data_IF_357457840780
#
_entry.id   IF_357457840780
#
_cell.length_a   1.000
_cell.length_b   1.000
_cell.length_c   1.000
_cell.angle_alpha   90.00
_cell.angle_beta   90.00
_cell.angle_gamma   90.00
#
_symmetry.space_group_name_H-M   'P 1'
#
loop_
_entity.id
_entity.type
_entity.pdbx_description
1 polymer ?
#
# COMPACT_ATOMS: atom_id res chain seq x y z
N UNK A 1 30.55 -57.36 22.76
CA UNK A 1 31.17 -56.65 21.80
C UNK A 1 29.72 -56.65 20.60
N UNK A 2 28.74 -56.01 20.78
CA UNK A 2 28.00 -54.49 20.55
C UNK A 2 28.70 -54.92 18.75
N UNK A 3 27.43 -54.68 18.10
CA UNK A 3 26.77 -53.66 17.71
C UNK A 3 25.44 -53.50 17.32
N UNK A 4 24.06 -53.52 16.88
CA UNK A 4 22.92 -53.78 17.13
C UNK A 4 22.72 -52.16 16.54
N UNK A 5 22.84 -52.11 15.10
CA UNK A 5 22.37 -50.67 14.39
C UNK A 5 21.02 -50.19 13.94
N UNK A 6 20.32 -49.63 15.18
CA UNK A 6 19.09 -49.33 14.51
C UNK A 6 19.28 -47.75 13.53
N UNK A 7 17.95 -47.71 12.86
CA UNK A 7 18.18 -46.98 11.72
C UNK A 7 16.60 -46.47 12.29
N UNK A 8 16.70 -45.85 12.99
CA UNK A 8 15.78 -44.64 13.80
C UNK A 8 15.21 -43.52 12.61
N UNK A 9 13.70 -43.40 12.70
CA UNK A 9 13.53 -42.62 11.35
C UNK A 9 13.97 -41.16 11.38
N UNK A 10 13.11 -41.03 10.36
CA UNK A 10 13.24 -39.37 9.69
C UNK A 10 11.90 -38.52 9.75
N UNK A 11 12.68 -37.77 11.48
CA UNK A 11 11.16 -36.99 11.90
C UNK A 11 10.97 -35.75 10.61
N UNK A 12 9.81 -35.67 10.37
CA UNK A 12 9.54 -34.84 9.58
C UNK A 12 9.15 -33.29 10.28
N UNK A 13 9.30 -32.21 10.47
CA UNK A 13 9.24 -31.52 10.85
C UNK A 13 7.10 -31.01 10.90
N UNK A 14 6.52 -30.87 12.41
CA UNK A 14 5.15 -30.59 12.19
C UNK A 14 5.24 -29.54 11.07
N UNK A 15 3.94 -29.66 10.70
CA UNK A 15 3.37 -28.45 9.41
C UNK A 15 3.03 -27.17 10.71
N UNK A 16 3.66 -26.53 9.93
CA UNK A 16 3.47 -24.76 11.17
C UNK A 16 2.08 -24.53 10.93
N UNK A 17 1.40 -24.07 11.85
CA UNK A 17 -0.14 -23.76 12.17
C UNK A 17 -0.18 -22.26 11.11
N UNK A 18 -1.21 -22.51 10.02
CA UNK A 18 -1.28 -21.50 9.41
C UNK A 18 -1.83 -20.51 9.93
N UNK A 19 -0.92 -19.47 9.38
CA UNK A 19 -0.91 -18.12 10.40
C UNK A 19 -2.46 -17.61 10.25
N UNK A 20 -3.08 -17.86 11.08
CA UNK A 20 -5.04 -17.32 10.91
C UNK A 20 -4.19 -15.94 11.08
N UNK A 21 -4.71 -15.13 9.23
CA UNK A 21 -4.26 -13.34 9.56
C UNK A 21 -5.64 -12.86 10.41
N UNK A 22 -5.25 -12.22 12.08
CA UNK A 22 -6.05 -11.60 12.44
C UNK A 22 -6.60 -10.40 12.09
N UNK A 23 -7.53 -10.70 10.76
CA UNK A 23 -8.62 -9.46 10.28
C UNK A 23 -9.85 -8.95 11.39
N UNK A 24 -9.19 -8.05 11.67
CA UNK A 24 -10.46 -7.57 12.74
C UNK A 24 -11.57 -7.23 11.79
N UNK A 25 -12.63 -7.03 12.51
CA UNK A 25 -14.20 -6.78 11.96
C UNK A 25 -14.03 -6.21 10.76
N UNK A 26 -14.61 -6.75 9.67
CA UNK A 26 -14.67 -6.09 8.22
C UNK A 26 -15.73 -5.34 8.30
N UNK A 27 -16.26 -3.88 7.64
CA UNK A 27 -17.69 -3.41 7.80
C UNK A 27 -18.08 -3.74 6.63
N UNK A 28 -19.11 -4.37 6.68
CA UNK A 28 -19.98 -4.66 5.42
C UNK A 28 -19.89 -3.73 4.03
N UNK A 29 -20.13 -3.60 2.98
CA UNK A 29 -19.96 -2.72 2.31
C UNK A 29 -20.52 -1.41 1.86
N UNK A 30 -21.77 -1.39 2.43
CA UNK A 30 -22.79 -0.33 2.94
C UNK A 30 -22.09 0.37 3.87
N UNK A 31 -22.12 0.21 4.55
CA UNK A 31 -21.68 1.10 6.04
C UNK A 31 -20.04 1.80 5.65
N UNK A 32 -19.22 0.85 5.02
CA UNK A 32 -18.28 1.48 4.43
C UNK A 32 -18.08 2.24 3.01
N UNK A 33 -18.41 1.98 2.18
CA UNK A 33 -19.53 3.32 1.50
C UNK A 33 -19.75 4.24 1.88
N UNK A 34 -20.95 4.42 2.71
CA UNK A 34 -21.00 5.44 3.84
C UNK A 34 -19.80 6.37 4.61
N UNK A 35 -18.84 5.63 4.87
CA UNK A 35 -18.29 6.48 5.67
C UNK A 35 -17.21 6.89 4.50
N UNK A 36 -16.74 6.25 3.85
CA UNK A 36 -15.84 6.97 2.47
C UNK A 36 -16.78 7.70 1.72
N UNK A 37 -18.03 8.25 1.68
CA UNK A 37 -18.73 9.20 1.33
C UNK A 37 -18.95 10.48 2.03
N UNK A 38 -19.15 9.87 2.69
CA UNK A 38 -19.18 11.10 4.20
C UNK A 38 -17.44 11.69 4.11
N UNK A 39 -16.59 11.06 4.44
CA UNK A 39 -15.70 11.97 4.75
C UNK A 39 -15.13 12.95 3.29
N UNK A 40 -15.32 12.07 1.92
CA UNK A 40 -15.38 12.70 0.45
C UNK A 40 -15.70 14.26 0.54
N UNK A 41 -17.14 13.64 0.98
CA UNK A 41 -18.19 15.25 1.07
C UNK A 41 -17.15 16.53 1.78
N UNK A 42 -16.64 15.82 3.04
CA UNK A 42 -15.58 16.95 3.76
C UNK A 42 -13.76 17.62 2.85
N UNK A 43 -13.59 16.24 2.73
CA UNK A 43 -12.14 16.52 2.14
C UNK A 43 -12.55 17.04 0.77
N UNK A 44 -13.43 16.97 -0.62
CA UNK A 44 -13.06 17.19 -1.99
C UNK A 44 -13.17 18.59 -1.95
N UNK A 45 -13.69 19.80 -0.76
CA UNK A 45 -13.16 21.21 -1.17
C UNK A 45 -11.31 21.73 -1.00
N UNK A 46 -10.72 20.69 -0.46
CA UNK A 46 -9.38 20.65 -0.60
C UNK A 46 -8.52 19.94 -1.57
N UNK A 47 -9.25 19.10 -2.65
CA UNK A 47 -8.83 18.74 -3.95
C UNK A 47 -8.92 19.65 -4.86
N UNK A 48 -9.39 20.86 -4.39
CA UNK A 48 -9.23 22.02 -5.67
C UNK A 48 -8.95 23.27 -5.38
N UNK A 49 -8.05 23.14 -4.36
CA UNK A 49 -7.17 24.07 -4.08
C UNK A 49 -5.88 23.78 -4.91
N UNK A 50 -6.06 24.35 -6.34
CA UNK A 50 -4.78 24.36 -7.29
C UNK A 50 -3.99 25.65 -7.00
N UNK A 51 -2.87 26.05 -6.48
CA UNK A 51 -2.15 27.57 -6.51
C UNK A 51 -2.23 28.35 -7.51
N UNK A 52 -2.89 28.55 -8.73
CA UNK A 52 -2.82 29.37 -10.10
C UNK A 52 -4.25 29.96 -9.87
N UNK A 53 -3.80 31.19 -9.99
CA UNK A 53 -5.25 32.20 -10.49
C UNK A 53 -6.00 31.94 -11.52
N UNK A 54 -7.30 31.93 -12.02
CA UNK A 54 -7.67 31.36 -13.03
C UNK A 54 -9.40 31.07 -12.95
N UNK A 55 -10.21 31.46 -14.12
CA UNK A 55 -11.60 31.61 -13.85
C UNK A 55 -12.29 30.18 -13.79
N UNK A 56 -13.44 30.22 -12.98
CA UNK A 56 -14.30 29.28 -13.10
C UNK A 56 -14.75 28.24 -14.39
N UNK A 57 -14.85 27.06 -13.56
CA UNK A 57 -15.62 26.73 -14.74
C UNK A 57 -15.44 24.84 -14.91
N UNK A 58 -15.61 24.32 -13.29
CA UNK A 58 -15.88 22.38 -13.27
C UNK A 58 -16.07 22.15 -12.24
N UNK A 59 -17.58 21.94 -12.21
CA UNK A 59 -18.05 21.77 -9.86
C UNK A 59 -18.88 20.86 -10.75
N UNK A 60 -19.00 19.35 -11.43
CA UNK A 60 -19.64 18.65 -11.69
C UNK A 60 -19.01 17.22 -11.87
N UNK A 61 -17.37 17.19 -11.59
CA UNK A 61 -16.96 15.77 -12.00
C UNK A 61 -16.29 15.30 -10.32
N UNK A 62 -16.37 16.02 -8.93
CA UNK A 62 -16.13 15.46 -7.99
C UNK A 62 -16.60 15.46 -7.35
N UNK A 63 -18.03 14.71 -7.66
CA UNK A 63 -19.11 14.27 -6.45
C UNK A 63 -18.49 12.72 -6.18
N UNK A 64 -18.11 11.87 -7.41
CA UNK A 64 -17.59 10.56 -6.64
C UNK A 64 -16.21 10.18 -6.05
N UNK A 65 -16.53 9.71 -4.56
CA UNK A 65 -15.46 9.51 -3.96
C UNK A 65 -14.49 8.78 -4.74
N UNK A 66 -12.68 9.27 -5.05
CA UNK A 66 -11.97 8.38 -5.36
C UNK A 66 -11.85 6.65 -5.04
N UNK A 67 -10.59 6.24 -5.23
CA UNK A 67 -10.70 5.01 -5.10
C UNK A 67 -10.21 5.04 -2.83
N UNK A 68 -10.77 4.25 -2.59
CA UNK A 68 -10.34 4.05 -1.49
C UNK A 68 -9.45 2.76 -0.94
N UNK A 69 -7.93 3.07 -0.20
CA UNK A 69 -7.38 1.84 0.47
C UNK A 69 -6.58 1.80 1.59
N UNK A 70 -5.80 1.13 1.89
CA UNK A 70 -5.05 1.22 3.37
C UNK A 70 -3.88 0.54 2.59
N UNK A 71 -2.87 0.68 3.04
CA UNK A 71 -1.82 0.29 3.19
C UNK A 71 -1.05 -0.83 3.79
N UNK A 72 -0.30 -1.50 3.31
CA UNK A 72 0.16 -3.12 3.46
C UNK A 72 -1.37 -4.58 3.15
N UNK A 73 -0.67 -5.79 3.91
CA UNK A 73 -1.78 -6.74 3.68
C UNK A 73 -2.34 -7.10 5.14
N UNK A 74 -2.29 -5.81 6.40
CA UNK A 74 -2.77 -6.51 7.83
C UNK A 74 -3.54 -4.60 8.15
N UNK A 75 -4.11 -4.89 9.23
CA UNK A 75 -5.00 -3.48 9.75
C UNK A 75 -3.93 -3.12 10.26
N UNK A 76 -2.71 -3.91 11.39
CA UNK A 76 -1.67 -3.20 12.27
C UNK A 76 -0.84 -2.71 11.16
N UNK A 77 -0.30 -3.37 10.20
CA UNK A 77 0.77 -2.46 9.03
C UNK A 77 -0.08 -1.43 8.60
N UNK A 78 -1.28 -1.46 8.20
CA UNK A 78 -2.31 -0.18 7.99
C UNK A 78 -1.98 1.15 8.82
N UNK A 79 -2.73 1.03 9.90
CA UNK A 79 -2.34 1.75 10.82
C UNK A 79 -0.79 2.31 11.29
N UNK A 80 -0.04 1.52 10.99
CA UNK A 80 1.66 2.15 11.16
C UNK A 80 2.00 3.04 10.30
N UNK A 81 1.76 2.58 9.03
CA UNK A 81 1.90 3.34 7.89
C UNK A 81 1.33 4.68 7.86
N UNK A 82 0.14 4.31 7.75
CA UNK A 82 -0.73 5.79 7.81
C UNK A 82 -0.65 6.42 8.91
N UNK A 83 0.22 6.29 9.59
CA UNK A 83 0.39 7.31 10.96
C UNK A 83 1.97 7.99 10.40
N UNK A 84 2.66 7.17 9.49
CA UNK A 84 3.73 8.15 8.90
C UNK A 84 2.99 9.19 7.96
N UNK A 85 2.11 8.80 7.32
CA UNK A 85 1.20 9.67 6.12
C UNK A 85 1.45 10.83 7.25
N UNK A 86 0.36 10.76 8.14
CA UNK A 86 0.04 11.65 9.26
C UNK A 86 0.94 12.80 9.45
N UNK A 87 1.81 12.24 9.82
CA UNK A 87 2.66 13.28 10.72
C UNK A 87 3.65 13.38 9.23
N UNK A 88 3.68 13.24 8.03
CA UNK A 88 4.34 13.83 7.12
C UNK A 88 5.43 12.64 6.59
N UNK A 89 6.06 11.88 7.47
CA UNK A 89 7.35 11.26 7.21
C UNK A 89 6.86 10.56 6.02
N UNK A 90 6.11 9.88 5.48
CA UNK A 90 5.68 8.82 4.50
C UNK A 90 4.99 9.97 3.44
N UNK A 91 5.63 9.96 2.47
CA UNK A 91 5.56 10.95 1.23
C UNK A 91 5.29 10.28 -0.01
N UNK A 92 5.90 8.90 -0.31
CA UNK A 92 5.91 7.77 -1.10
C UNK A 92 5.12 6.80 -1.08
N UNK A 93 4.82 5.88 -1.86
CA UNK A 93 4.39 4.35 -1.81
C UNK A 93 5.38 3.95 -3.30
N UNK A 94 5.31 2.33 -3.02
CA UNK A 94 5.53 1.64 -3.64
C UNK A 94 4.78 0.27 -3.92
N UNK A 95 3.66 0.16 -5.42
CA UNK A 95 3.50 -1.25 -6.14
C UNK A 95 4.02 -1.79 -7.05
N UNK A 96 3.60 -2.86 -7.50
CA UNK A 96 4.36 -4.06 -8.48
C UNK A 96 3.54 -3.70 -10.12
N UNK A 97 3.86 -3.72 -11.47
CA UNK A 97 2.98 -3.36 -12.14
C UNK A 97 2.35 -4.77 -12.37
N UNK A 98 2.64 -5.29 -12.21
CA UNK A 98 2.03 -7.35 -12.25
C UNK A 98 0.63 -7.32 -11.27
N UNK A 99 0.22 -6.58 -10.14
CA UNK A 99 -0.30 -6.44 -9.53
C UNK A 99 -1.98 -5.54 -10.28
N UNK A 100 -1.55 -4.57 -10.44
CA UNK A 100 -2.64 -3.94 -12.01
C UNK A 100 -2.87 -4.62 -12.84
N UNK A 101 -1.46 -5.25 -13.40
CA UNK A 101 -2.01 -6.30 -14.81
C UNK A 101 -2.86 -7.23 -14.65
N UNK A 102 -3.07 -8.10 -13.62
CA UNK A 102 -3.34 -9.05 -12.91
C UNK A 102 -4.94 -8.80 -12.42
N UNK A 103 -4.78 -7.93 -11.89
CA UNK A 103 -6.30 -6.75 -11.40
C UNK A 103 -7.14 -6.57 -12.69
N UNK A 104 -6.41 -6.39 -13.82
CA UNK A 104 -7.14 -5.20 -15.27
C UNK A 104 -7.56 -3.94 -14.71
N UNK A 105 -6.80 -3.65 -13.89
CA UNK A 105 -6.65 -1.95 -13.58
C UNK A 105 -5.58 -1.27 -13.46
N UNK A 106 -6.24 -0.28 -13.98
CA UNK A 106 -5.08 1.05 -14.68
C UNK A 106 -4.32 1.36 -13.50
N UNK A 107 -2.98 1.27 -14.20
CA UNK A 107 -1.48 2.25 -13.10
C UNK A 107 -1.84 3.32 -12.88
N UNK A 108 -1.62 4.04 -11.63
CA UNK A 108 -1.69 5.35 -11.29
C UNK A 108 -0.91 6.34 -11.83
N UNK A 109 -1.56 7.50 -12.05
CA UNK A 109 -1.00 8.99 -12.79
C UNK A 109 -0.91 10.09 -12.38
N UNK A 110 -0.16 10.45 -12.38
CA UNK A 110 0.33 12.16 -11.55
C UNK A 110 -1.33 12.76 -11.87
N UNK A 111 -1.64 13.21 -10.42
CA UNK A 111 -2.91 13.73 -10.27
C UNK A 111 -4.08 13.15 -9.67
N UNK A 112 -3.92 12.09 -9.59
CA UNK A 112 -4.72 10.86 -8.96
C UNK A 112 -5.21 11.37 -7.50
N UNK A 113 -6.32 11.29 -7.39
CA UNK A 113 -6.40 11.31 -5.79
C UNK A 113 -6.89 9.79 -5.41
N UNK A 114 -7.00 9.88 -3.89
CA UNK A 114 -7.04 8.55 -2.99
C UNK A 114 -7.39 9.21 -1.87
N UNK A 115 -8.41 7.98 -1.24
CA UNK A 115 -8.61 8.30 0.24
C UNK A 115 -8.03 6.82 0.82
N UNK A 116 -7.14 7.25 2.00
CA UNK A 116 -6.40 6.50 2.49
C UNK A 116 -7.09 5.82 4.15
N UNK A 117 -7.17 4.79 4.63
CA UNK A 117 -7.77 3.78 4.92
C UNK A 117 -6.98 3.60 5.84
N UNK A 118 -7.87 3.59 7.33
CA UNK A 118 -6.57 3.04 8.38
C UNK A 118 -7.11 1.20 8.43
N UNK A 119 -6.44 0.36 9.40
CA UNK A 119 -6.40 -0.70 10.21
C UNK A 119 -8.36 -1.53 10.17
N UNK A 120 -9.09 -0.20 10.59
CA UNK A 120 -10.29 -0.33 10.97
C UNK A 120 -10.97 -0.55 9.55
N UNK A 121 -10.39 0.20 8.36
CA UNK A 121 -11.30 0.78 7.37
C UNK A 121 -12.11 1.95 7.55
N UNK A 122 -11.57 2.89 8.21
CA UNK A 122 -11.93 4.34 8.81
C UNK A 122 -11.06 4.83 7.25
N UNK A 123 -11.91 5.91 6.95
CA UNK A 123 -11.28 7.11 5.96
C UNK A 123 -10.58 8.34 7.11
N UNK A 124 -9.08 8.17 6.40
CA UNK A 124 -8.35 9.15 7.23
C UNK A 124 -7.50 10.78 6.65
N UNK A 125 -7.19 10.19 5.39
CA UNK A 125 -6.28 11.05 4.23
C UNK A 125 -6.59 10.85 3.25
N UNK A 126 -7.00 11.83 2.79
CA UNK A 126 -6.94 12.37 0.96
C UNK A 126 -5.63 13.01 0.54
N UNK A 127 -5.42 12.01 -0.21
CA UNK A 127 -3.81 12.74 -1.06
C UNK A 127 -4.25 12.78 -2.90
N UNK A 128 -3.09 13.21 -2.69
CA UNK A 128 -2.98 13.33 -4.41
C UNK A 128 -1.80 12.97 -5.01
N UNK A 129 -1.18 11.87 -5.96
CA UNK A 129 -0.37 11.42 -6.45
C UNK A 129 0.19 12.37 -7.71
N UNK A 130 1.74 13.03 -7.09
CA UNK A 130 2.63 13.96 -7.76
C UNK A 130 3.10 13.78 -8.77
N UNK A 131 4.14 12.35 -8.67
CA UNK A 131 4.87 12.35 -9.53
C UNK A 131 4.50 9.73 -9.59
N UNK A 132 4.86 9.83 -10.71
CA UNK A 132 4.88 7.92 -11.08
C UNK A 132 6.51 8.12 -11.84
N UNK A 133 7.07 7.18 -11.38
CA UNK A 133 7.98 6.10 -11.78
C UNK A 133 8.19 5.04 -12.04
N UNK A 134 8.61 4.10 -13.20
CA UNK A 134 8.12 3.36 -13.42
C UNK A 134 9.68 2.74 -13.29
N UNK A 135 10.20 1.77 -12.70
CA UNK A 135 11.12 1.29 -12.85
C UNK A 135 11.68 -0.31 -12.11
N UNK A 136 12.42 -0.22 -12.50
CA UNK A 136 12.85 -2.43 -12.23
C UNK A 136 13.30 -1.96 -10.34
N UNK A 137 12.61 -3.18 -9.43
CA UNK A 137 13.14 -3.33 -8.08
C UNK A 137 14.38 -3.06 -7.75
N UNK A 138 15.05 -3.57 -8.52
CA UNK A 138 16.61 -3.55 -8.22
C UNK A 138 17.15 -1.72 -8.10
N UNK A 139 16.27 -1.01 -9.11
CA UNK A 139 16.60 0.42 -10.08
C UNK A 139 16.21 1.17 -9.19
N UNK A 140 15.24 1.28 -8.07
CA UNK A 140 14.51 1.62 -6.73
C UNK A 140 15.46 2.43 -5.93
N UNK A 141 15.51 3.62 -5.89
CA UNK A 141 16.57 4.84 -5.09
C UNK A 141 16.43 5.15 -3.79
N UNK A 142 17.74 5.47 -3.12
CA UNK A 142 17.91 6.08 -1.70
C UNK A 142 16.45 7.38 -1.41
N UNK A 143 16.68 8.17 -2.73
CA UNK A 143 15.41 8.76 -1.96
C UNK A 143 14.51 8.71 -2.19
N UNK A 144 13.52 7.43 -2.64
CA UNK A 144 12.31 6.69 -2.76
C UNK A 144 12.35 6.25 -1.51
N UNK A 145 13.36 5.23 -1.01
CA UNK A 145 13.40 4.46 0.21
C UNK A 145 13.02 5.44 1.43
N UNK A 146 13.88 6.74 1.38
CA UNK A 146 13.65 7.64 2.46
C UNK A 146 12.35 8.26 2.48
N UNK A 147 11.67 8.13 1.20
CA UNK A 147 10.49 9.33 1.37
C UNK A 147 8.93 8.07 1.20
N UNK A 148 9.49 7.15 1.33
CA UNK A 148 8.46 6.38 1.93
C UNK A 148 8.72 5.74 3.65
N UNK A 149 9.37 6.46 3.93
CA UNK A 149 9.86 6.75 5.40
C UNK A 149 9.47 5.55 6.47
N UNK A 150 9.80 4.27 5.96
CA UNK A 150 9.63 3.07 7.06
C UNK A 150 11.03 2.93 7.21
N UNK A 151 10.58 1.73 8.31
CA UNK A 151 11.91 1.52 9.68
C UNK A 151 12.87 2.40 9.61
N UNK A 152 14.16 2.26 9.24
CA UNK A 152 15.33 3.07 9.83
C UNK A 152 15.71 4.09 8.41
N UNK A 153 14.59 3.95 7.49
CA UNK A 153 14.78 4.92 5.88
C UNK A 153 15.73 5.05 5.00
N UNK A 154 16.83 3.70 5.35
CA UNK A 154 17.27 2.72 4.43
C UNK A 154 17.03 2.58 3.30
N UNK A 155 17.51 2.28 2.01
CA UNK A 155 17.22 1.54 0.58
C UNK A 155 17.72 0.36 1.35
N UNK A 156 18.80 -0.28 1.84
CA UNK A 156 18.97 -1.74 2.12
C UNK A 156 17.58 -2.14 3.32
N UNK A 157 17.03 -1.52 4.49
CA UNK A 157 15.60 -1.90 4.89
C UNK A 157 14.57 -2.02 3.95
N UNK A 158 14.31 -0.92 3.29
CA UNK A 158 13.43 -0.88 2.16
C UNK A 158 13.48 -2.06 1.25
N UNK A 159 14.52 -2.41 0.56
CA UNK A 159 14.68 -3.77 -0.45
C UNK A 159 14.32 -4.52 0.57
N UNK A 160 15.21 -4.80 1.76
CA UNK A 160 14.71 -6.13 2.36
C UNK A 160 13.11 -6.62 2.80
N UNK A 161 12.13 -5.59 3.44
CA UNK A 161 11.02 -5.28 3.91
C UNK A 161 9.84 -5.70 2.70
N UNK A 162 10.78 -5.11 1.38
CA UNK A 162 9.80 -4.86 0.33
C UNK A 162 9.64 -6.26 -0.83
N UNK A 163 10.92 -6.61 -0.72
CA UNK A 163 11.04 -8.12 -0.66
C UNK A 163 10.15 -9.49 -0.14
N UNK A 164 10.30 -9.23 1.26
CA UNK A 164 9.66 -10.02 2.04
C UNK A 164 7.96 -9.96 2.02
N UNK A 165 7.38 -8.71 2.18
CA UNK A 165 6.43 -8.04 1.21
C UNK A 165 5.61 -8.62 0.08
N UNK A 166 6.37 -8.34 -0.94
CA UNK A 166 6.15 -9.12 -2.05
C UNK A 166 6.05 -10.76 -2.22
N UNK A 167 6.95 -11.20 -1.95
CA UNK A 167 7.00 -12.61 -1.09
C UNK A 167 5.96 -13.10 -0.99
N UNK A 168 5.24 -12.43 -0.22
CA UNK A 168 4.00 -12.94 0.62
C UNK A 168 2.96 -12.57 -0.14
N UNK A 169 2.67 -11.83 -0.80
CA UNK A 169 1.96 -10.69 -1.40
C UNK A 169 1.36 -11.50 -2.93
N UNK A 170 2.21 -11.89 -3.24
CA UNK A 170 2.42 -12.63 -4.85
C UNK A 170 2.07 -14.28 -4.64
N UNK A 171 2.45 -14.87 -3.10
CA UNK A 171 2.22 -16.34 -2.66
C UNK A 171 0.76 -17.09 -3.60
N UNK A 172 0.80 -17.86 -4.39
CA UNK A 172 -0.12 -18.09 -5.35
C UNK A 172 -0.96 -17.58 -6.64
N UNK A 173 -0.24 -16.56 -6.17
CA UNK A 173 -0.13 -15.72 -8.01
C UNK A 173 0.86 -16.78 -8.96
N UNK A 174 0.65 -16.14 -10.09
CA UNK A 174 1.48 -16.71 -11.72
C UNK A 174 2.76 -15.83 -11.93
N UNK A 175 2.97 -15.25 -10.65
CA UNK A 175 4.10 -14.99 -10.49
C UNK A 175 5.39 -14.84 -9.20
N UNK A 176 6.32 -14.91 -9.16
CA UNK A 176 7.29 -15.34 -8.38
C UNK A 176 8.13 -13.73 -8.11
N UNK A 177 8.92 -13.26 -6.89
CA UNK A 177 9.44 -12.20 -6.57
C UNK A 177 10.96 -12.27 -7.74
N UNK A 178 11.45 -11.62 -8.18
CA UNK A 178 12.44 -11.29 -9.14
C UNK A 178 12.90 -9.48 -8.94
N UNK A 179 14.15 -9.54 -8.72
CA UNK A 179 14.50 -8.03 -8.64
C UNK A 179 14.48 -7.23 -9.76
N UNK A 180 14.00 -7.75 -10.78
CA UNK A 180 13.59 -7.13 -12.61
C UNK A 180 12.07 -6.70 -12.25
N UNK A 181 11.15 -7.19 -11.27
CA UNK A 181 9.94 -6.61 -11.51
C UNK A 181 9.69 -5.57 -11.26
N UNK A 182 8.97 -4.78 -12.39
CA UNK A 182 8.56 -3.55 -12.56
C UNK A 182 7.96 -2.90 -11.76
N UNK A 183 8.24 -1.97 -10.63
CA UNK A 183 8.09 -1.11 -9.49
C UNK A 183 7.17 0.33 -10.02
N UNK A 184 6.30 0.46 -9.95
CA UNK A 184 5.68 2.04 -9.88
C UNK A 184 5.74 2.61 -8.72
N UNK A 185 7.04 3.65 -8.42
CA UNK A 185 7.31 4.58 -7.46
C UNK A 185 6.39 5.86 -7.03
N UNK A 186 5.42 5.85 -6.60
CA UNK A 186 4.70 7.07 -6.55
C UNK A 186 5.12 7.81 -5.28
N UNK A 187 4.97 9.33 -5.74
CA UNK A 187 5.04 10.40 -4.61
C UNK A 187 3.95 11.37 -4.39
N UNK A 188 3.72 10.95 -3.67
CA UNK A 188 2.16 12.12 -2.74
C UNK A 188 2.09 12.78 -2.18
N UNK A 189 0.91 13.95 -2.18
CA UNK A 189 0.98 14.76 -1.05
C UNK A 189 -0.18 14.64 -0.12
N UNK A 190 -0.63 15.11 0.65
CA UNK A 190 -1.79 14.82 1.49
C UNK A 190 -2.52 16.21 1.55
N UNK A 191 -3.71 15.98 1.01
CA UNK A 191 -4.70 17.29 0.92
C UNK A 191 -5.67 17.68 2.08
N UNK A 192 -6.39 16.53 2.85
CA UNK A 192 -6.92 16.53 4.04
C UNK A 192 -6.43 15.26 4.63
N UNK A 193 -6.97 15.80 5.93
CA UNK A 193 -6.49 14.22 7.06
C UNK A 193 -7.14 14.46 8.21
N UNK A 194 -7.69 13.90 8.89
CA UNK A 194 -8.56 13.84 10.32
C UNK A 194 -7.68 12.88 11.70
#
# INVERSE_FOLDING_TARGET
MTDDGAFTGHDAPPPEAAATTDQGPQLDDVAQAERITAFWDTARPSAGRTSHGGAVGERSENVVPPPAWAFGDSPRLADELLRLVLVGTKTATASLVVEYEDAGEPEPRKGDLSILLDGAGEPRALIRTTQVDRVPFSEVTAEHAWREGEDDRTLESWRTEHERYWRRTLAGTAHEFDPSLEVLCERFKVLYSE
#
